data_IF_706445858020
#
_entry.id   IF_706445858020
#
_cell.length_a   1.000
_cell.length_b   1.000
_cell.length_c   1.000
_cell.angle_alpha   90.00
_cell.angle_beta   90.00
_cell.angle_gamma   90.00
#
_symmetry.space_group_name_H-M   'P 1'
#
loop_
_entity.id
_entity.type
_entity.pdbx_description
1 polymer ?
#
# COMPACT_ATOMS: atom_id res chain seq x y z
N UNK A 1 -20.03 -18.84 -12.59
CA UNK A 1 -19.81 -17.76 -12.00
C UNK A 1 -17.93 -17.40 -11.59
N UNK A 2 -17.34 -16.84 -12.31
CA UNK A 2 -15.76 -16.42 -12.22
C UNK A 2 -14.81 -16.90 -11.31
N UNK A 3 -14.33 -17.93 -11.50
CA UNK A 3 -13.09 -18.21 -10.52
C UNK A 3 -12.17 -16.16 -10.06
N UNK A 4 -12.05 -16.29 -11.69
CA UNK A 4 -11.05 -15.25 -12.25
C UNK A 4 -11.57 -14.17 -10.91
N UNK A 5 -12.82 -13.80 -10.98
CA UNK A 5 -13.24 -12.82 -10.41
C UNK A 5 -13.17 -12.83 -9.16
N UNK A 6 -13.51 -13.80 -8.47
CA UNK A 6 -13.40 -14.06 -7.03
C UNK A 6 -12.21 -14.43 -6.66
N UNK A 7 -10.93 -14.16 -7.49
CA UNK A 7 -9.53 -14.59 -7.03
C UNK A 7 -8.84 -12.64 -6.71
N UNK A 8 -9.63 -11.85 -7.90
CA UNK A 8 -9.30 -10.59 -7.88
C UNK A 8 -9.92 -10.00 -6.65
N UNK A 9 -10.93 -10.49 -6.21
CA UNK A 9 -11.62 -9.93 -4.71
C UNK A 9 -10.85 -10.17 -3.64
N UNK A 10 -10.10 -11.46 -3.39
CA UNK A 10 -9.24 -12.03 -2.71
C UNK A 10 -7.90 -11.33 -2.27
N UNK A 11 -7.12 -10.97 -3.91
CA UNK A 11 -6.16 -10.02 -3.87
C UNK A 11 -6.35 -8.51 -3.30
N UNK A 12 -7.33 -7.61 -3.84
CA UNK A 12 -7.84 -6.63 -3.29
C UNK A 12 -7.89 -6.72 -1.94
N UNK A 13 -8.36 -7.40 -0.80
CA UNK A 13 -8.46 -7.57 0.06
C UNK A 13 -7.40 -7.96 1.02
N UNK A 14 -6.67 -8.38 0.38
CA UNK A 14 -5.37 -8.90 1.53
C UNK A 14 -4.32 -7.84 1.02
N UNK A 15 -4.10 -6.68 0.05
CA UNK A 15 -3.69 -5.42 -0.15
C UNK A 15 -4.41 -4.44 0.77
N UNK A 16 -5.81 -4.63 0.61
CA UNK A 16 -6.44 -3.51 1.85
C UNK A 16 -5.75 -3.83 3.33
N UNK A 17 -5.55 -5.14 3.42
CA UNK A 17 -5.35 -5.49 5.03
C UNK A 17 -4.11 -5.39 5.20
N UNK A 18 -2.69 -5.45 4.03
CA UNK A 18 -1.51 -4.98 4.30
C UNK A 18 -1.57 -3.48 4.40
N UNK A 19 -2.28 -3.45 3.90
CA UNK A 19 -2.27 -1.22 3.81
C UNK A 19 -2.62 -0.42 5.49
N UNK A 20 -3.16 -1.50 5.90
CA UNK A 20 -3.94 -1.00 7.22
C UNK A 20 -2.88 -1.48 8.20
N UNK A 21 -2.30 -2.35 8.34
CA UNK A 21 -1.23 -2.91 9.43
C UNK A 21 0.11 -2.56 9.17
N UNK A 22 0.79 -2.43 7.58
CA UNK A 22 1.99 -1.87 7.36
C UNK A 22 1.94 -0.31 6.27
N UNK A 23 0.80 -0.17 6.08
CA UNK A 23 0.83 0.76 5.29
C UNK A 23 1.05 2.32 6.18
N UNK A 24 2.01 3.43 5.36
CA UNK A 24 2.38 4.72 5.65
C UNK A 24 1.54 5.79 4.83
N UNK A 25 1.41 7.21 5.46
CA UNK A 25 1.12 8.05 4.54
C UNK A 25 2.47 8.33 3.73
N UNK A 26 2.36 8.70 2.46
CA UNK A 26 3.71 9.44 1.87
C UNK A 26 3.94 10.82 2.67
N UNK A 27 5.39 10.76 2.66
CA UNK A 27 5.58 12.02 3.46
C UNK A 27 5.85 13.34 2.53
N UNK A 28 5.45 13.46 1.54
CA UNK A 28 5.46 14.58 0.57
C UNK A 28 4.62 14.79 0.23
N UNK A 29 3.35 13.59 0.43
CA UNK A 29 2.12 14.28 -0.15
C UNK A 29 1.64 14.47 1.51
N UNK A 30 2.01 14.10 2.62
CA UNK A 30 1.39 14.90 4.03
C UNK A 30 1.88 16.52 3.89
N UNK A 31 3.00 16.60 3.53
CA UNK A 31 3.88 18.16 3.44
C UNK A 31 3.33 19.09 2.10
N UNK A 32 3.22 18.48 1.10
CA UNK A 32 3.08 19.43 0.04
C UNK A 32 1.15 19.83 -0.49
N UNK A 33 0.39 18.43 0.35
CA UNK A 33 -0.82 18.72 0.08
C UNK A 33 -1.88 18.25 1.54
N UNK A 34 -1.60 19.35 2.42
CA UNK A 34 -2.13 19.07 3.88
C UNK A 34 -3.47 18.98 3.74
N UNK A 35 -4.30 19.25 2.57
CA UNK A 35 -6.03 19.05 2.85
C UNK A 35 -6.59 18.14 2.19
N UNK A 36 -5.48 17.35 1.25
CA UNK A 36 -5.54 15.80 0.69
C UNK A 36 -5.36 14.94 1.40
N UNK A 37 -5.79 14.00 0.75
CA UNK A 37 -5.61 12.59 2.03
C UNK A 37 -4.33 12.02 1.00
N UNK A 38 -3.41 11.57 1.89
CA UNK A 38 -1.69 11.04 1.67
C UNK A 38 -2.35 9.66 0.71
N UNK A 39 -1.48 9.63 -0.54
CA UNK A 39 -1.03 8.14 -0.71
C UNK A 39 -0.68 7.29 0.18
N UNK A 40 -1.10 6.61 0.98
CA UNK A 40 -0.79 4.97 1.65
C UNK A 40 0.43 3.94 0.68
N UNK A 41 1.22 4.15 1.47
CA UNK A 41 2.32 3.54 0.42
C UNK A 41 2.39 1.82 1.20
N UNK A 42 3.24 0.81 0.44
CA UNK A 42 3.47 0.07 1.60
C UNK A 42 5.03 0.25 1.23
N UNK A 43 6.24 -0.52 1.93
CA UNK A 43 7.49 -0.64 1.70
C UNK A 43 7.66 -0.76 0.47
N UNK A 44 8.96 0.08 0.30
CA UNK A 44 9.65 0.28 -1.23
C UNK A 44 8.53 0.78 -2.65
N UNK A 45 7.36 0.81 -1.94
CA UNK A 45 6.19 1.55 -3.30
C UNK A 45 6.71 3.08 -3.62
N UNK A 46 6.46 3.38 -5.10
CA UNK A 46 6.34 5.05 -5.13
C UNK A 46 5.22 5.53 -5.01
N UNK A 47 5.09 6.44 -4.75
CA UNK A 47 3.76 7.50 -4.38
C UNK A 47 3.56 7.55 -6.27
N UNK A 48 2.12 7.60 -6.81
CA UNK A 48 1.72 8.17 -8.01
C UNK A 48 1.61 9.59 -8.33
N UNK A 49 1.77 10.62 -6.98
CA UNK A 49 1.89 11.84 -7.34
C UNK A 49 3.24 12.91 -7.45
N UNK A 50 4.47 12.02 -6.54
CA UNK A 50 5.27 12.93 -6.05
C UNK A 50 6.39 12.07 -6.79
N UNK A 51 6.56 10.65 -6.58
CA UNK A 51 6.83 9.72 -7.48
C UNK A 51 8.09 9.68 -6.13
N UNK A 52 7.81 10.07 -5.09
CA UNK A 52 8.33 9.15 -3.42
C UNK A 52 8.59 7.83 -3.52
N UNK A 53 10.03 7.38 -2.87
CA UNK A 53 9.68 6.27 -3.32
C UNK A 53 10.26 5.85 -1.69
N UNK A 54 9.21 4.92 -0.72
CA UNK A 54 9.33 4.67 0.48
C UNK A 54 10.65 3.81 1.05
N UNK A 55 11.58 4.24 1.38
CA UNK A 55 12.74 3.52 1.81
C UNK A 55 12.50 2.72 3.01
N UNK A 56 11.73 2.09 3.44
CA UNK A 56 11.49 1.49 4.48
C UNK A 56 11.67 -0.49 3.85
N UNK A 57 12.49 -0.95 4.55
CA UNK A 57 12.87 -2.45 3.83
C UNK A 57 11.80 -3.07 3.37
N UNK A 58 11.85 -3.55 2.46
CA UNK A 58 10.68 -4.90 1.78
C UNK A 58 10.22 -5.34 3.20
N UNK A 59 8.80 -5.85 2.93
CA UNK A 59 8.11 -6.71 3.86
C UNK A 59 8.70 -8.31 3.68
N UNK A 60 9.01 -8.66 4.86
CA UNK A 60 9.01 -10.02 4.52
C UNK A 60 8.27 -11.10 3.72
N UNK A 61 8.50 -12.54 3.15
CA UNK A 61 7.32 -12.91 3.42
C UNK A 61 6.27 -13.42 3.91
N UNK A 62 6.54 -13.75 4.89
CA UNK A 62 6.09 -14.22 6.14
C UNK A 62 5.13 -12.63 6.72
N UNK A 63 5.32 -11.60 6.97
CA UNK A 63 4.32 -10.76 6.52
C UNK A 63 3.69 -10.27 5.70
N UNK A 64 3.96 -10.89 4.76
CA UNK A 64 2.90 -10.47 3.28
C UNK A 64 2.31 -11.75 3.59
N UNK A 65 2.11 -12.90 3.79
CA UNK A 65 1.43 -14.09 4.01
C UNK A 65 0.24 -13.32 5.28
N UNK A 66 1.45 -13.32 6.42
CA UNK A 66 0.21 -12.76 7.60
C UNK A 66 0.17 -11.17 7.72
N UNK A 67 -0.69 -10.98 7.03
CA UNK A 67 -1.21 -9.10 6.84
C UNK A 67 -2.23 -8.92 8.02
#
# INVERSE_FOLDING_TARGET
>A
MSDVAEMHGAIKDHKKRLRASYGAPCPECQRLLPRANPSILLPQQTCRIHRYKDQRPELTDEQWSNP
#
